data_IF_933927029895
#
_entry.id   IF_933927029895
#
_cell.length_a   1.000
_cell.length_b   1.000
_cell.length_c   1.000
_cell.angle_alpha   90.00
_cell.angle_beta   90.00
_cell.angle_gamma   90.00
#
_symmetry.space_group_name_H-M   'P 1'
#
loop_
_entity.id
_entity.type
_entity.pdbx_description
1 polymer ?
#
# COMPACT_ATOMS: atom_id res chain seq x y z
N UNK A 1 17.79 2.15 2.53
CA UNK A 1 16.33 1.97 2.22
C UNK A 1 16.56 0.26 2.35
N UNK A 2 15.99 -0.42 3.18
CA UNK A 2 16.24 -1.54 3.74
C UNK A 2 16.13 -2.69 2.79
N UNK A 3 16.74 -3.43 2.33
CA UNK A 3 16.50 -4.85 1.36
C UNK A 3 16.12 -5.42 1.98
N UNK A 4 14.60 -6.49 2.18
CA UNK A 4 14.52 -7.90 3.05
C UNK A 4 14.33 -9.04 1.43
N UNK A 5 15.12 -10.05 1.85
CA UNK A 5 14.54 -11.15 1.57
C UNK A 5 14.19 -11.95 2.25
N UNK A 6 12.86 -11.97 2.19
CA UNK A 6 11.59 -13.35 2.45
C UNK A 6 11.67 -13.97 2.48
N UNK A 7 12.55 -15.38 3.43
CA UNK A 7 12.88 -16.46 2.99
C UNK A 7 11.58 -17.37 3.79
N UNK A 8 10.27 -17.02 3.99
CA UNK A 8 8.92 -17.43 4.19
C UNK A 8 7.85 -17.68 3.16
N UNK A 9 7.20 -19.09 3.43
CA UNK A 9 6.02 -19.22 2.64
C UNK A 9 4.72 -18.33 2.75
N UNK A 10 4.59 -17.19 1.76
CA UNK A 10 3.43 -16.55 1.31
C UNK A 10 4.36 -15.12 1.76
N UNK A 11 5.82 -15.27 1.74
CA UNK A 11 6.32 -13.42 1.48
C UNK A 11 6.00 -13.04 0.12
N UNK A 12 5.70 -11.69 0.42
CA UNK A 12 5.84 -10.33 -0.83
C UNK A 12 7.10 -10.04 -0.39
N UNK A 13 7.76 -10.00 -1.75
CA UNK A 13 8.97 -9.33 -2.26
C UNK A 13 8.70 -8.22 -3.00
N UNK A 14 9.43 -7.21 -2.56
CA UNK A 14 9.18 -5.40 -3.29
C UNK A 14 10.64 -5.15 -3.60
N UNK A 15 11.09 -5.21 -5.24
CA UNK A 15 12.21 -4.99 -5.59
C UNK A 15 12.00 -3.53 -6.05
N UNK A 16 12.90 -2.66 -5.74
CA UNK A 16 12.86 -1.35 -6.51
C UNK A 16 14.14 -1.06 -7.39
N UNK A 17 13.34 -1.07 -8.54
CA UNK A 17 14.83 -0.37 -10.08
C UNK A 17 15.16 0.75 -9.82
N UNK A 18 16.65 1.19 -10.39
CA UNK A 18 17.43 2.55 -10.48
C UNK A 18 16.31 3.36 -11.01
N UNK A 19 15.07 3.53 -11.97
CA UNK A 19 14.62 3.93 -12.90
C UNK A 19 13.09 4.21 -12.58
N UNK A 20 12.48 3.91 -11.16
CA UNK A 20 11.23 4.10 -10.56
C UNK A 20 10.87 2.98 -10.76
N UNK A 21 10.50 1.57 -11.15
CA UNK A 21 9.86 0.99 -11.85
C UNK A 21 9.90 -0.15 -9.94
N UNK A 22 8.62 -0.61 -9.69
CA UNK A 22 8.39 -1.16 -8.40
C UNK A 22 7.63 -2.66 -8.77
N UNK A 23 8.52 -3.59 -8.32
CA UNK A 23 8.14 -5.18 -8.65
C UNK A 23 7.88 -5.65 -7.68
N UNK A 24 6.51 -5.81 -7.73
CA UNK A 24 5.89 -6.97 -6.28
C UNK A 24 6.26 -8.33 -6.85
N UNK A 25 6.24 -9.35 -6.40
CA UNK A 25 6.73 -10.80 -6.45
C UNK A 25 5.53 -11.39 -5.35
N UNK A 26 4.29 -12.11 -5.82
CA UNK A 26 3.43 -12.87 -4.85
C UNK A 26 3.89 -14.00 -5.35
N UNK A 27 3.77 -14.96 -4.56
CA UNK A 27 4.15 -16.30 -4.53
C UNK A 27 2.92 -17.53 -4.62
N UNK A 28 3.15 -18.22 -5.35
CA UNK A 28 1.28 -18.89 -5.34
C UNK A 28 1.06 -19.19 -3.84
N UNK A 29 -0.56 -19.62 -4.05
CA UNK A 29 -0.99 -20.08 -3.04
C UNK A 29 -1.14 -21.51 -2.41
N UNK A 30 -0.87 -22.14 -3.32
CA UNK A 30 -1.01 -23.83 -3.40
C UNK A 30 0.23 -24.48 -3.03
N UNK A 31 0.28 -25.75 -1.60
CA UNK A 31 1.50 -26.43 -1.59
C UNK A 31 2.39 -27.54 -2.49
N UNK A 32 1.18 -27.66 -3.30
CA UNK A 32 1.59 -28.74 -4.63
C UNK A 32 2.55 -28.02 -5.63
N UNK A 33 2.19 -27.04 -5.99
CA UNK A 33 3.09 -26.05 -6.66
C UNK A 33 4.60 -26.07 -6.64
N UNK A 34 4.36 -25.97 -5.18
CA UNK A 34 5.92 -25.41 -4.36
C UNK A 34 7.22 -26.55 -4.45
N UNK A 35 6.74 -27.89 -5.24
CA UNK A 35 7.72 -29.01 -5.23
C UNK A 35 7.90 -29.58 -6.72
N UNK A 36 7.14 -28.42 -8.02
CA UNK A 36 7.43 -29.30 -8.72
C UNK A 36 8.16 -27.40 -9.73
N UNK A 37 9.26 -26.57 -8.87
CA UNK A 37 9.99 -25.70 -8.98
C UNK A 37 9.37 -24.57 -10.27
N UNK A 38 8.29 -24.66 -10.14
CA UNK A 38 7.13 -22.92 -10.68
C UNK A 38 7.22 -22.25 -10.03
N UNK A 39 8.12 -21.25 -9.61
CA UNK A 39 7.88 -20.29 -8.42
C UNK A 39 7.88 -18.83 -8.80
N UNK A 40 7.25 -18.32 -10.08
CA UNK A 40 6.86 -17.48 -10.33
C UNK A 40 5.23 -17.86 -10.78
N UNK A 41 4.44 -16.87 -10.92
CA UNK A 41 3.22 -16.78 -11.30
C UNK A 41 2.24 -15.94 -11.88
N UNK A 42 2.66 -14.78 -11.27
CA UNK A 42 2.81 -13.53 -11.97
C UNK A 42 3.42 -11.78 -11.72
N UNK A 43 3.64 -11.21 -12.59
CA UNK A 43 3.84 -10.08 -12.78
C UNK A 43 3.55 -9.26 -13.00
N UNK A 44 3.41 -8.09 -12.62
CA UNK A 44 2.57 -6.64 -13.03
C UNK A 44 2.84 -5.54 -12.81
N UNK A 45 3.22 -4.32 -13.78
CA UNK A 45 3.37 -2.91 -13.27
C UNK A 45 2.28 -2.35 -12.55
N UNK A 46 3.00 -2.27 -11.07
CA UNK A 46 1.75 -1.41 -10.32
C UNK A 46 1.22 -0.24 -11.22
N UNK A 47 0.45 -0.09 -11.30
CA UNK A 47 -0.15 1.02 -12.76
C UNK A 47 -0.79 2.77 -11.41
N UNK A 48 -0.57 3.56 -12.09
CA UNK A 48 -0.76 4.37 -11.53
C UNK A 48 -1.96 4.68 -9.73
N UNK A 49 -3.01 3.88 -10.98
CA UNK A 49 -3.90 3.75 -10.30
C UNK A 49 -3.83 2.99 -8.42
N UNK A 50 -2.92 2.21 -8.55
CA UNK A 50 -2.96 1.33 -7.38
C UNK A 50 -1.81 2.40 -6.22
N UNK A 51 -1.08 3.05 -6.65
CA UNK A 51 -0.05 3.95 -5.81
C UNK A 51 -0.54 3.94 -4.70
N UNK A 52 -2.14 4.77 -4.45
CA UNK A 52 -2.29 5.68 -3.82
C UNK A 52 -2.63 4.22 -2.33
N UNK A 53 -3.18 3.28 -2.86
CA UNK A 53 -3.90 2.14 -2.24
C UNK A 53 -2.24 1.61 -1.65
N UNK A 54 -1.28 1.15 -2.50
CA UNK A 54 0.13 0.58 -1.93
C UNK A 54 0.81 1.36 -1.07
N UNK A 55 1.01 3.03 -1.22
CA UNK A 55 1.44 3.94 -0.09
C UNK A 55 0.42 3.69 1.25
N UNK A 56 -0.78 3.88 1.38
CA UNK A 56 -1.57 4.14 2.65
C UNK A 56 -1.61 2.69 3.51
N UNK A 57 -1.43 1.32 2.39
CA UNK A 57 -1.06 0.07 2.99
C UNK A 57 -0.04 -0.03 3.94
N UNK A 58 1.24 0.57 3.42
CA UNK A 58 2.25 0.94 4.29
C UNK A 58 2.41 1.30 5.22
N UNK A 59 1.59 3.05 5.00
CA UNK A 59 2.03 4.16 6.20
C UNK A 59 1.37 3.92 7.20
N UNK A 60 -0.64 3.45 7.35
CA UNK A 60 -1.46 3.47 8.11
C UNK A 60 -1.32 2.27 8.68
N UNK A 61 0.07 1.22 8.42
CA UNK A 61 -0.21 -0.11 9.43
C UNK A 61 0.69 0.17 10.30
N UNK A 62 1.38 1.31 10.31
CA UNK A 62 2.11 1.90 11.06
C UNK A 62 1.45 2.05 12.64
N UNK A 63 0.39 2.84 12.35
CA UNK A 63 -0.21 3.52 13.28
C UNK A 63 -0.09 5.25 13.60
N UNK A 64 1.11 5.17 12.99
CA UNK A 64 1.64 6.51 13.44
C UNK A 64 0.90 7.70 12.01
N UNK A 65 1.36 9.42 12.65
CA UNK A 65 0.90 10.42 11.95
C UNK A 65 2.13 9.85 10.54
N UNK A 66 1.08 10.30 9.21
CA UNK A 66 1.68 10.02 7.83
C UNK A 66 1.79 11.39 7.10
N UNK A 67 2.73 11.75 6.90
CA UNK A 67 3.68 13.58 6.89
C UNK A 67 2.31 13.26 5.43
N UNK A 68 1.68 14.46 4.66
CA UNK A 68 1.38 14.60 3.57
C UNK A 68 2.30 14.66 2.37
N UNK A 69 3.71 15.22 2.61
CA UNK A 69 4.60 15.27 1.71
C UNK A 69 5.46 13.71 1.47
N UNK A 70 5.06 12.85 2.22
CA UNK A 70 5.80 11.87 1.63
C UNK A 70 4.76 11.11 0.59
N UNK A 71 3.76 11.13 0.83
CA UNK A 71 2.64 10.83 -0.38
C UNK A 71 3.45 10.98 -1.94
N UNK A 72 3.32 12.50 -1.71
CA UNK A 72 3.54 12.88 -3.51
C UNK A 72 5.49 12.47 -3.71
N UNK A 73 6.24 12.67 -2.30
CA UNK A 73 7.20 12.29 -2.90
C UNK A 73 7.61 10.46 -3.13
N UNK A 74 6.63 9.40 -2.77
CA UNK A 74 6.92 8.35 -2.99
C UNK A 74 6.06 7.53 -3.91
N UNK A 75 4.79 8.30 -4.17
CA UNK A 75 4.12 7.95 -5.72
C UNK A 75 4.57 8.70 -6.58
N UNK A 76 4.69 9.85 -6.77
CA UNK A 76 4.98 10.80 -7.63
C UNK A 76 3.08 11.41 -7.95
N UNK A 77 2.42 11.41 -7.34
CA UNK A 77 1.39 11.55 -7.96
C UNK A 77 1.10 12.54 -6.68
N UNK A 78 0.27 13.47 -7.39
CA UNK A 78 -0.31 14.55 -6.23
C UNK A 78 -1.79 14.58 -5.19
N UNK A 79 -1.71 15.38 -4.47
CA UNK A 79 -2.51 14.72 -3.41
C UNK A 79 -4.08 15.13 -3.32
N UNK A 80 -4.44 15.40 -4.78
CA UNK A 80 -5.32 16.01 -5.52
C UNK A 80 -6.09 14.63 -6.05
N UNK A 81 -5.59 13.55 -6.39
CA UNK A 81 -5.87 12.31 -6.68
C UNK A 81 -6.68 11.20 -5.29
N UNK A 82 -6.38 11.66 -4.44
CA UNK A 82 -6.49 10.97 -3.43
C UNK A 82 -7.77 12.05 -2.31
N UNK A 83 -8.02 12.95 -2.87
CA UNK A 83 -8.76 13.67 -2.05
C UNK A 83 -9.73 13.49 -1.40
N UNK A 84 -10.51 13.14 -2.67
CA UNK A 84 -12.05 12.44 -2.32
C UNK A 84 -11.80 11.08 -1.50
N UNK A 85 -10.87 10.49 -1.45
CA UNK A 85 -11.06 8.69 -0.76
C UNK A 85 -10.51 9.84 0.72
N UNK A 86 -9.69 10.51 1.10
CA UNK A 86 -9.19 11.13 2.20
C UNK A 86 -10.59 11.80 2.87
N UNK A 87 -11.36 12.89 2.15
CA UNK A 87 -12.45 13.11 2.75
C UNK A 87 -13.43 12.37 3.28
N UNK A 88 -13.79 11.08 2.35
CA UNK A 88 -14.53 10.18 3.27
C UNK A 88 -14.00 9.46 4.10
N UNK A 89 -12.54 8.92 4.46
CA UNK A 89 -12.04 8.23 5.78
C UNK A 89 -12.27 9.77 6.62
N UNK A 90 -12.16 10.99 6.25
CA UNK A 90 -12.27 11.48 8.13
C UNK A 90 -13.84 11.97 8.03
N UNK A 91 -15.18 11.90 7.03
CA UNK A 91 -15.95 11.97 7.42
C UNK A 91 -16.46 10.39 8.29
N UNK A 92 -16.11 9.41 7.64
CA UNK A 92 -16.44 8.10 8.68
C UNK A 92 -15.79 8.07 9.97
N UNK A 93 -14.93 9.22 10.34
CA UNK A 93 -14.00 9.01 11.76
C UNK A 93 -12.69 8.18 11.47
N UNK A 94 -12.35 7.62 10.48
CA UNK A 94 -11.20 6.68 10.35
C UNK A 94 -9.91 7.99 10.54
N UNK A 95 -9.35 8.80 9.98
CA UNK A 95 -8.48 9.68 9.87
C UNK A 95 -9.18 11.00 10.62
N UNK A 96 -7.64 11.19 11.37
CA UNK A 96 -7.33 12.92 11.88
C UNK A 96 -6.76 13.36 10.80
N UNK A 97 -7.06 14.60 10.29
CA UNK A 97 -5.60 14.99 9.17
C UNK A 97 -5.38 16.91 10.07
N UNK A 98 -3.88 16.98 10.04
CA UNK A 98 -3.54 17.96 9.96
C UNK A 98 -3.10 18.49 8.87
N UNK A 99 -2.60 20.36 9.29
CA UNK A 99 -1.53 21.36 8.33
C UNK A 99 -0.40 19.95 7.15
N UNK A 100 0.18 19.18 7.56
CA UNK A 100 1.26 18.40 7.46
C UNK A 100 1.11 16.68 7.97
N UNK A 101 0.01 16.30 8.13
CA UNK A 101 -0.02 15.06 8.51
C UNK A 101 -1.57 14.54 8.59
N UNK A 102 -2.08 12.88 8.08
CA UNK A 102 -2.77 12.16 8.62
C UNK A 102 -2.80 11.18 9.27
N UNK A 103 -3.46 11.28 10.92
CA UNK A 103 -3.34 9.93 11.54
C UNK A 103 -4.53 9.47 11.87
N UNK A 104 -4.32 7.89 12.13
CA UNK A 104 -5.56 6.97 12.08
C UNK A 104 -6.04 7.28 13.53
N UNK A 105 -7.55 7.28 13.67
CA UNK A 105 -8.35 7.25 14.77
C UNK A 105 -8.04 6.33 15.35
N UNK A 106 -8.35 6.37 16.93
CA UNK A 106 -8.81 4.74 17.30
C UNK A 106 -9.86 3.63 16.69
N UNK A 107 -10.93 4.39 16.01
CA UNK A 107 -11.82 4.01 15.05
C UNK A 107 -11.36 3.51 14.00
N UNK A 108 -10.48 4.23 13.30
CA UNK A 108 -9.39 3.99 11.92
C UNK A 108 -8.67 2.90 12.15
N UNK A 109 -8.23 2.31 13.39
CA UNK A 109 -7.61 1.43 13.89
C UNK A 109 -8.23 -0.36 13.75
N UNK A 110 -9.44 -0.22 14.52
CA UNK A 110 -10.41 -1.26 14.22
C UNK A 110 -10.89 -1.43 13.34
N UNK A 111 -10.93 -0.41 11.89
CA UNK A 111 -11.72 -0.09 10.54
C UNK A 111 -10.29 -0.49 9.88
N UNK A 112 -9.66 -0.69 9.67
CA UNK A 112 -8.27 -0.86 9.16
C UNK A 112 -8.28 -0.79 7.49
N UNK A 113 -8.72 -2.13 7.21
CA UNK A 113 -9.10 -2.78 5.51
C UNK A 113 -9.94 -1.84 5.10
N UNK A 114 -11.40 -1.64 5.96
CA UNK A 114 -12.21 -0.27 5.50
C UNK A 114 -11.77 0.56 5.11
N UNK A 115 -10.88 1.00 5.84
CA UNK A 115 -10.19 2.46 5.12
C UNK A 115 -9.18 2.68 4.19
N UNK A 116 -9.08 1.35 4.19
CA UNK A 116 -7.72 0.93 2.62
C UNK A 116 -8.28 0.77 1.68
N UNK A 117 -9.63 0.12 1.77
CA UNK A 117 -10.55 -0.09 0.87
C UNK A 117 -10.88 0.65 -0.24
N UNK A 118 -11.32 2.29 0.90
CA UNK A 118 -11.74 3.70 -0.13
C UNK A 118 -10.29 4.17 -0.57
N UNK A 119 -9.59 3.51 -0.86
CA UNK A 119 -8.82 3.80 -1.80
C UNK A 119 -7.93 2.82 -2.80
N UNK A 120 -8.66 1.52 -3.07
CA UNK A 120 -8.84 1.02 -4.09
C UNK A 120 -9.77 1.49 -5.25
N UNK A 121 -8.65 0.88 -6.91
CA UNK A 121 -9.18 1.72 -7.51
C UNK A 121 -10.57 0.68 -8.25
N UNK A 122 -11.40 0.67 -8.42
CA UNK A 122 -12.62 0.11 -9.07
C UNK A 122 -12.27 -0.03 -10.54
N UNK A 123 -11.75 -1.43 -10.74
CA UNK A 123 -11.34 -1.78 -12.29
C UNK A 123 -12.91 -1.54 -13.56
#
# INVERSE_FOLDING_TARGET
MANYLGIGCGAHGKVTFPDGRILRTAKTRHPRGYMEGRYLERQHDVEAADKPFEFFMNRFRLLEAAPRAEFSRYTGLDESVIRPQIAAAIAQGYLAEDAHSWQITEHGKLFLNSLLELFLSED
#
